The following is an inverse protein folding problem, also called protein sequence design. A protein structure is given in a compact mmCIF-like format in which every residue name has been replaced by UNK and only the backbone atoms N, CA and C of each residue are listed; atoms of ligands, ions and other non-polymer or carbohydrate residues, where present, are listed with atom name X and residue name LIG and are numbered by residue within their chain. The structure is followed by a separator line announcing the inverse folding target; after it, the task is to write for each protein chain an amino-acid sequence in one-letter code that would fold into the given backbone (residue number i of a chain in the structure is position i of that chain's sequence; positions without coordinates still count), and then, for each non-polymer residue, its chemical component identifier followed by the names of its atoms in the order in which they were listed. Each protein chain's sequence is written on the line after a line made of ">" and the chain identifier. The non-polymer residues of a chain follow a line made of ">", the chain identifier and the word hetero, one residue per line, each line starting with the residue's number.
data_IF_142052165054
#
_entry.id   IF_142052165054
#
_cell.length_a   1.000
_cell.length_b   1.000
_cell.length_c   1.000
_cell.angle_alpha   90.00
_cell.angle_beta   90.00
_cell.angle_gamma   90.00
#
_symmetry.space_group_name_H-M   'P 1'
#
loop_
_entity.id
_entity.type
_entity.pdbx_description
1 polymer ?
#
# COMPACT_ATOMS: atom_id res chain seq x y z
N UNK A 1 -10.41 -9.84 55.05
CA UNK A 1 -11.55 -9.11 54.74
C UNK A 1 -10.46 -9.46 53.05
N UNK A 2 -11.52 -10.15 52.55
CA UNK A 2 -11.45 -10.74 51.18
C UNK A 2 -11.50 -9.84 50.05
N UNK A 3 -10.98 -9.09 49.73
CA UNK A 3 -11.57 -7.70 48.78
C UNK A 3 -11.87 -7.99 47.54
N UNK A 4 -12.95 -7.57 47.48
CA UNK A 4 -14.10 -7.56 46.53
C UNK A 4 -12.85 -7.34 45.23
N UNK A 5 -12.88 -8.40 44.28
CA UNK A 5 -12.16 -8.31 42.87
C UNK A 5 -13.06 -7.11 42.10
N UNK A 6 -12.06 -6.59 41.45
CA UNK A 6 -12.65 -5.29 40.91
C UNK A 6 -13.64 -5.68 39.81
N UNK A 7 -13.51 -6.74 38.58
CA UNK A 7 -14.36 -7.30 37.76
C UNK A 7 -15.81 -7.86 38.33
N UNK A 8 -15.96 -7.86 39.74
CA UNK A 8 -16.97 -8.32 40.24
C UNK A 8 -18.24 -6.77 40.39
N UNK A 9 -17.37 -5.89 40.39
CA UNK A 9 -18.38 -4.41 40.18
C UNK A 9 -19.24 -3.89 38.73
N UNK A 10 -18.59 -4.79 38.07
CA UNK A 10 -19.10 -4.51 36.36
C UNK A 10 -19.89 -5.81 35.65
N UNK A 11 -21.25 -5.47 35.22
CA UNK A 11 -21.87 -6.53 34.82
C UNK A 11 -20.99 -7.12 33.44
N UNK A 12 -20.12 -6.50 32.68
CA UNK A 12 -19.64 -6.61 31.94
C UNK A 12 -18.01 -6.30 31.26
N UNK A 13 -17.80 -5.15 31.98
CA UNK A 13 -16.18 -4.73 31.97
C UNK A 13 -15.27 -6.24 32.21
N UNK A 14 -14.37 -6.64 31.92
CA UNK A 14 -13.53 -7.65 32.65
C UNK A 14 -13.84 -8.85 32.00
N UNK A 15 -15.12 -9.08 31.76
CA UNK A 15 -15.55 -10.49 31.46
C UNK A 15 -15.20 -11.07 29.97
N UNK A 16 -15.12 -12.39 30.12
CA UNK A 16 -15.36 -13.03 28.74
C UNK A 16 -17.02 -13.30 28.15
N UNK A 17 -16.95 -12.14 27.13
CA UNK A 17 -18.20 -12.19 26.63
C UNK A 17 -17.77 -12.57 25.32
N UNK A 18 -18.98 -13.28 24.05
CA UNK A 18 -18.90 -13.30 22.74
C UNK A 18 -18.75 -11.99 22.44
N UNK A 19 -17.63 -12.23 21.01
CA UNK A 19 -17.84 -11.17 20.30
C UNK A 19 -19.38 -10.74 19.34
N UNK A 20 -19.45 -9.82 19.31
CA UNK A 20 -20.86 -9.40 19.05
C UNK A 20 -21.33 -9.93 17.25
N UNK A 21 -19.88 -10.37 16.17
CA UNK A 21 -20.22 -11.16 14.97
C UNK A 21 -19.51 -11.97 15.13
N UNK A 22 -19.89 -12.85 16.06
CA UNK A 22 -19.23 -14.30 16.91
C UNK A 22 -19.94 -15.04 15.76
N UNK A 23 -21.76 -15.47 16.04
CA UNK A 23 -22.43 -16.55 15.36
C UNK A 23 -22.04 -16.49 13.59
N UNK A 24 -22.11 -14.96 13.20
CA UNK A 24 -22.31 -15.27 11.37
C UNK A 24 -21.30 -15.61 10.79
N UNK A 25 -19.79 -15.04 11.63
CA UNK A 25 -18.34 -16.07 10.98
C UNK A 25 -18.27 -16.98 11.52
N UNK A 26 -18.50 -17.58 12.36
CA UNK A 26 -18.64 -19.24 12.07
C UNK A 26 -20.08 -19.94 11.63
N UNK A 27 -21.25 -19.33 11.22
CA UNK A 27 -21.79 -20.11 10.16
C UNK A 27 -21.60 -19.52 8.68
N UNK A 28 -20.60 -18.37 8.68
CA UNK A 28 -20.51 -18.21 6.63
C UNK A 28 -21.69 -17.53 6.68
N UNK A 29 -22.79 -16.29 7.34
CA UNK A 29 -23.43 -16.35 7.59
C UNK A 29 -23.17 -14.67 7.13
N UNK A 30 -21.71 -14.26 7.59
CA UNK A 30 -21.52 -12.65 7.54
C UNK A 30 -20.81 -12.58 5.95
N UNK A 31 -20.91 -12.05 5.56
CA UNK A 31 -20.57 -11.24 3.84
C UNK A 31 -19.34 -10.24 4.18
N UNK A 32 -18.24 -10.73 3.75
CA UNK A 32 -17.22 -10.01 3.12
C UNK A 32 -17.37 -8.97 1.93
N UNK A 33 -15.95 -8.24 1.54
CA UNK A 33 -16.31 -7.49 0.36
C UNK A 33 -16.51 -8.16 -1.28
N UNK A 34 -15.70 -9.26 -0.69
CA UNK A 34 -15.70 -10.43 -2.28
C UNK A 34 -16.90 -10.93 -2.32
N UNK A 35 -17.43 -11.22 -1.45
CA UNK A 35 -18.76 -11.94 -1.25
C UNK A 35 -20.10 -11.69 -1.78
N UNK A 36 -19.75 -10.15 -2.13
CA UNK A 36 -21.04 -8.92 -2.17
C UNK A 36 -21.16 -8.75 -3.50
N UNK A 37 -22.20 -9.02 -4.58
CA UNK A 37 -22.41 -8.36 -5.71
C UNK A 37 -23.62 -7.57 -5.77
N UNK A 38 -23.65 -6.80 -7.18
CA UNK A 38 -25.05 -6.10 -7.05
C UNK A 38 -25.03 -6.18 -8.83
N UNK A 39 -26.62 -5.95 -8.97
CA UNK A 39 -27.04 -5.91 -10.43
C UNK A 39 -26.47 -5.18 -11.51
N UNK A 40 -25.88 -4.99 -12.66
CA UNK A 40 -24.88 -4.47 -13.41
C UNK A 40 -23.42 -3.96 -13.02
N UNK A 41 -23.24 -5.13 -11.96
CA UNK A 41 -21.63 -4.67 -11.35
C UNK A 41 -20.93 -5.42 -12.03
N UNK A 42 -19.64 -4.43 -12.27
CA UNK A 42 -18.85 -4.45 -13.60
C UNK A 42 -17.31 -4.76 -12.52
N UNK A 43 -16.40 -5.49 -13.51
CA UNK A 43 -15.19 -6.22 -12.99
C UNK A 43 -13.99 -5.34 -13.20
N UNK A 44 -12.95 -4.54 -11.91
CA UNK A 44 -12.02 -4.09 -12.31
C UNK A 44 -10.49 -4.42 -12.17
N UNK A 45 -9.55 -5.06 -13.09
CA UNK A 45 -8.40 -5.78 -12.85
C UNK A 45 -7.07 -4.21 -13.45
N UNK A 46 -6.25 -4.30 -12.14
CA UNK A 46 -4.91 -3.58 -12.97
C UNK A 46 -4.27 -4.27 -13.11
N UNK A 47 -3.58 -3.37 -14.15
CA UNK A 47 -1.93 -3.78 -15.00
C UNK A 47 -1.00 -3.70 -13.92
N UNK A 48 -0.41 -4.28 -13.61
CA UNK A 48 0.91 -3.95 -12.79
C UNK A 48 2.19 -3.74 -13.18
N UNK A 49 3.18 -2.47 -12.97
CA UNK A 49 4.34 -2.98 -13.61
C UNK A 49 5.14 -4.19 -12.91
N UNK A 50 5.98 -4.77 -13.74
CA UNK A 50 6.49 -5.66 -13.99
C UNK A 50 8.46 -5.26 -12.84
N UNK A 51 8.62 -4.01 -13.13
CA UNK A 51 9.87 -3.20 -13.05
C UNK A 51 9.97 -2.73 -11.63
N UNK A 52 10.75 -2.41 -11.14
CA UNK A 52 11.29 -1.80 -9.82
C UNK A 52 11.68 -0.68 -9.93
N UNK A 53 11.48 -0.26 -11.35
CA UNK A 53 11.81 1.64 -11.65
C UNK A 53 12.16 1.51 -12.79
N UNK A 54 11.01 2.27 -13.15
CA UNK A 54 10.80 2.45 -15.07
C UNK A 54 10.20 3.61 -15.07
N UNK A 55 10.35 4.55 -16.35
CA UNK A 55 9.82 5.18 -16.96
C UNK A 55 8.64 4.38 -18.02
N UNK A 56 7.21 4.83 -18.19
CA UNK A 56 6.67 4.33 -19.27
C UNK A 56 6.70 5.24 -20.54
N UNK A 57 7.47 5.16 -21.83
CA UNK A 57 7.28 5.78 -22.78
C UNK A 57 6.74 5.51 -23.89
N UNK A 58 5.74 4.40 -23.70
CA UNK A 58 4.39 4.12 -24.24
C UNK A 58 3.55 3.56 -23.73
N UNK A 59 1.98 3.15 -23.85
CA UNK A 59 1.18 2.37 -23.31
C UNK A 59 0.04 2.10 -24.31
N UNK A 60 -0.39 1.45 -25.17
CA UNK A 60 -1.13 1.09 -25.95
C UNK A 60 -2.66 0.42 -25.47
N UNK A 61 -3.63 0.52 -24.95
CA UNK A 61 -4.87 -0.42 -24.73
C UNK A 61 -5.46 -0.32 -25.66
N UNK A 62 -5.39 -0.30 -27.13
CA UNK A 62 -6.54 -0.45 -28.19
C UNK A 62 -7.02 -2.02 -28.60
N UNK A 63 -6.31 -2.59 -28.11
CA UNK A 63 -6.26 -4.10 -28.34
C UNK A 63 -7.39 -4.64 -26.74
N UNK A 64 -6.98 -4.45 -25.88
CA UNK A 64 -7.87 -3.98 -24.89
C UNK A 64 -9.15 -3.83 -24.86
N UNK A 65 -8.83 -2.62 -25.37
CA UNK A 65 -10.73 -2.04 -25.28
C UNK A 65 -11.37 -2.04 -26.96
N UNK A 66 -10.89 -3.02 -27.71
CA UNK A 66 -11.34 -3.70 -28.76
C UNK A 66 -11.95 -5.33 -28.27
N UNK A 67 -11.98 -5.57 -27.09
CA UNK A 67 -12.33 -6.89 -26.55
C UNK A 67 -13.93 -6.72 -26.07
N UNK A 68 -14.76 -7.71 -26.73
CA UNK A 68 -16.11 -7.25 -26.44
C UNK A 68 -16.13 -7.69 -24.68
N UNK A 69 -17.33 -6.88 -24.01
CA UNK A 69 -17.46 -6.78 -22.48
C UNK A 69 -16.92 -5.88 -22.05
N UNK A 70 -15.37 -5.38 -22.72
CA UNK A 70 -14.52 -4.32 -21.87
C UNK A 70 -15.34 -2.57 -22.05
N UNK A 71 -15.69 -2.32 -20.72
CA UNK A 71 -16.74 -1.01 -21.01
C UNK A 71 -15.14 0.76 -20.72
N UNK A 72 -13.94 -0.08 -20.58
CA UNK A 72 -13.01 1.18 -20.68
C UNK A 72 -12.01 0.55 -20.31
N UNK A 73 -10.85 1.17 -20.67
CA UNK A 73 -9.38 0.98 -19.87
C UNK A 73 -8.65 3.06 -19.89
N UNK A 74 -7.98 2.90 -18.21
CA UNK A 74 -7.78 3.36 -17.97
C UNK A 74 -6.30 3.94 -17.50
N UNK A 75 -5.47 4.87 -17.85
CA UNK A 75 -3.84 4.97 -17.96
C UNK A 75 -3.79 6.55 -17.35
N UNK A 76 -2.42 6.67 -17.18
CA UNK A 76 -2.05 7.94 -16.90
C UNK A 76 -2.83 8.96 -17.49
N UNK A 77 -3.35 8.67 -18.39
CA UNK A 77 -3.50 10.01 -19.40
C UNK A 77 -5.01 10.39 -18.97
N UNK A 78 -5.81 9.65 -18.27
CA UNK A 78 -7.14 9.84 -17.93
C UNK A 78 -6.90 10.29 -16.05
N UNK A 79 -6.45 9.75 -15.76
CA UNK A 79 -5.78 10.35 -14.06
C UNK A 79 -5.99 11.53 -14.60
N UNK A 80 -6.70 11.94 -12.77
CA UNK A 80 -6.63 13.44 -12.35
C UNK A 80 -4.94 14.13 -12.63
N UNK A 81 -4.42 15.36 -12.76
CA UNK A 81 -3.43 15.89 -12.24
C UNK A 81 -3.66 16.15 -10.91
N UNK A 82 -3.27 15.26 -10.18
CA UNK A 82 -3.71 15.64 -8.40
C UNK A 82 -2.62 14.75 -7.96
N UNK A 83 -1.62 15.26 -7.10
CA UNK A 83 -0.84 14.47 -6.29
C UNK A 83 -1.30 13.92 -5.24
N UNK A 84 -1.44 12.33 -4.83
CA UNK A 84 -1.80 12.06 -3.95
C UNK A 84 -1.11 11.70 -3.12
N UNK A 85 -1.64 12.29 -1.95
CA UNK A 85 -0.79 12.26 -0.48
C UNK A 85 -1.66 11.49 0.21
N UNK A 86 -0.88 10.47 0.38
CA UNK A 86 -1.97 9.86 1.90
C UNK A 86 -0.73 9.77 3.33
N UNK A 87 -0.88 10.59 4.11
CA UNK A 87 -0.36 10.74 5.65
C UNK A 87 -0.24 9.12 6.29
N UNK A 88 -1.00 8.15 6.22
CA UNK A 88 -0.89 7.00 6.40
C UNK A 88 0.05 6.22 5.39
N UNK A 89 0.23 6.04 4.77
CA UNK A 89 0.70 4.62 3.68
C UNK A 89 2.00 5.29 2.91
N UNK A 90 2.63 6.76 3.24
CA UNK A 90 4.11 6.86 2.63
C UNK A 90 3.81 7.20 0.85
N UNK A 91 2.83 6.94 0.81
CA UNK A 91 2.33 7.41 -0.66
C UNK A 91 2.03 8.70 -1.21
N UNK A 92 2.93 9.02 -2.05
CA UNK A 92 3.29 10.55 -2.44
C UNK A 92 3.46 10.71 -3.82
N UNK A 93 2.17 10.48 -4.92
CA UNK A 93 2.41 10.58 -6.59
C UNK A 93 1.01 10.66 -7.25
N UNK A 94 1.05 10.50 -8.46
CA UNK A 94 -0.41 10.54 -8.80
C UNK A 94 -0.56 9.37 -8.90
N UNK A 95 -2.34 8.99 -9.03
CA UNK A 95 -2.92 7.63 -9.15
C UNK A 95 -2.79 7.48 -11.13
N UNK A 96 -2.06 6.02 -10.80
CA UNK A 96 -1.70 5.32 -12.61
C UNK A 96 -1.17 6.86 -13.06
N UNK A 97 0.57 6.39 -12.65
CA UNK A 97 1.27 7.87 -12.89
C UNK A 97 2.43 7.19 -14.45
N UNK A 98 3.18 7.87 -15.11
CA UNK A 98 3.92 7.71 -16.18
C UNK A 98 5.36 6.86 -15.65
N UNK A 99 5.32 6.51 -14.53
CA UNK A 99 6.64 5.66 -13.30
C UNK A 99 6.01 5.10 -12.57
N UNK A 100 7.13 3.71 -13.00
CA UNK A 100 6.32 2.98 -11.91
C UNK A 100 8.03 2.96 -10.76
N UNK A 101 8.00 2.57 -9.69
CA UNK A 101 8.58 2.54 -8.63
C UNK A 101 8.75 1.48 -7.48
N UNK A 102 8.39 0.45 -7.84
CA UNK A 102 8.19 -0.90 -7.36
C UNK A 102 7.63 -2.24 -8.19
N UNK A 103 8.35 -3.24 -8.46
CA UNK A 103 6.97 -4.16 -8.56
C UNK A 103 5.51 -3.90 -8.07
N UNK A 104 4.47 -4.31 -8.97
CA UNK A 104 3.59 -4.12 -8.83
C UNK A 104 2.88 -2.71 -8.81
N UNK A 105 3.70 -1.69 -8.93
CA UNK A 105 2.94 -0.40 -9.43
C UNK A 105 1.88 -0.36 -10.36
N UNK A 106 0.86 0.45 -10.02
CA UNK A 106 -0.12 0.51 -10.57
C UNK A 106 0.10 1.08 -12.06
N UNK A 107 0.09 0.63 -13.38
CA UNK A 107 -0.12 1.23 -14.52
C UNK A 107 -1.13 1.64 -15.33
N UNK A 108 -2.37 0.50 -15.66
CA UNK A 108 -3.71 1.00 -16.34
C UNK A 108 -4.31 0.29 -15.19
N UNK A 109 -5.91 0.74 -15.31
CA UNK A 109 -6.93 -0.16 -15.18
C UNK A 109 -7.79 -0.58 -16.17
N UNK A 110 -8.73 -1.99 -16.20
CA UNK A 110 -9.48 -2.18 -16.60
C UNK A 110 -11.04 -2.24 -15.91
N UNK A 111 -11.66 -1.95 -16.59
CA UNK A 111 -13.22 -2.34 -16.14
C UNK A 111 -14.15 -3.37 -17.17
N UNK A 112 -14.43 -4.41 -16.93
CA UNK A 112 -15.38 -5.09 -18.06
C UNK A 112 -16.62 -5.76 -17.26
N UNK A 113 -17.51 -6.64 -17.95
CA UNK A 113 -18.40 -6.84 -17.39
C UNK A 113 -18.46 -8.09 -16.86
N UNK A 114 -17.30 -9.24 -17.06
CA UNK A 114 -17.29 -9.99 -16.20
C UNK A 114 -15.67 -10.57 -16.02
N UNK A 115 -15.12 -10.65 -14.49
CA UNK A 115 -13.99 -10.92 -14.20
C UNK A 115 -12.80 -11.50 -15.23
N UNK A 116 -12.98 -12.59 -16.43
CA UNK A 116 -12.66 -13.59 -16.77
C UNK A 116 -12.32 -12.39 -18.72
N UNK A 117 -13.28 -11.66 -18.66
CA UNK A 117 -12.82 -10.97 -19.83
C UNK A 117 -11.31 -9.40 -19.03
N UNK A 118 -12.38 -9.29 -18.00
CA UNK A 118 -11.19 -8.19 -17.48
C UNK A 118 -9.47 -8.18 -17.26
N UNK A 119 -9.73 -9.96 -16.46
CA UNK A 119 -8.60 -10.56 -16.69
C UNK A 119 -7.28 -11.00 -17.81
N UNK A 120 -8.10 -11.21 -19.32
CA UNK A 120 -7.57 -11.05 -20.21
C UNK A 120 -7.77 -9.68 -20.75
N UNK A 121 -8.42 -8.90 -20.75
CA UNK A 121 -8.52 -6.93 -21.22
C UNK A 121 -6.85 -6.89 -20.73
N UNK A 122 -6.56 -7.03 -19.54
CA UNK A 122 -5.12 -6.42 -19.02
C UNK A 122 -4.04 -6.94 -19.45
N UNK A 123 -4.02 -8.13 -20.12
CA UNK A 123 -2.90 -9.02 -20.77
C UNK A 123 -2.93 -8.02 -22.37
N UNK A 124 -3.42 -7.93 -22.41
CA UNK A 124 -4.04 -7.25 -24.43
C UNK A 124 -3.76 -5.82 -24.02
N UNK A 125 -2.88 -4.84 -22.82
CA UNK A 125 -2.18 -4.08 -22.90
C UNK A 125 -0.96 -3.80 -23.36
N UNK A 126 -0.28 -3.26 -24.27
CA UNK A 126 1.19 -3.23 -24.43
C UNK A 126 1.43 -2.29 -23.68
N UNK A 127 2.71 -1.87 -23.15
CA UNK A 127 3.40 -1.43 -22.55
C UNK A 127 5.05 -1.25 -22.99
N UNK A 128 5.43 -0.35 -23.19
CA UNK A 128 7.00 -0.22 -23.84
C UNK A 128 7.81 0.67 -22.28
N UNK A 129 8.74 0.43 -21.59
CA UNK A 129 9.33 0.85 -20.59
C UNK A 129 10.51 1.51 -20.60
N UNK A 130 11.05 2.54 -20.34
CA UNK A 130 12.48 2.69 -19.89
C UNK A 130 12.80 1.95 -18.76
N UNK A 131 13.89 1.52 -18.19
CA UNK A 131 14.28 0.72 -17.23
C UNK A 131 15.17 1.78 -16.36
N UNK A 132 14.92 2.34 -15.36
CA UNK A 132 15.55 3.36 -14.53
C UNK A 132 16.42 2.34 -13.50
N UNK A 133 17.64 2.63 -13.06
CA UNK A 133 18.36 2.36 -12.06
C UNK A 133 17.51 2.28 -10.45
N UNK A 134 16.93 1.04 -9.80
CA UNK A 134 16.59 1.21 -8.49
C UNK A 134 17.05 1.45 -7.32
N UNK A 135 16.72 1.76 -6.32
CA UNK A 135 17.97 1.75 -4.71
C UNK A 135 16.70 0.90 -4.08
N UNK A 136 17.48 -0.04 -3.00
CA UNK A 136 16.96 -0.83 -1.96
C UNK A 136 17.06 -1.09 -1.03
N UNK A 137 18.48 -0.06 -0.52
CA UNK A 137 18.87 -0.02 0.73
C UNK A 137 18.26 1.56 1.01
N UNK A 138 17.70 1.68 2.39
CA UNK A 138 17.30 3.35 2.59
C UNK A 138 18.56 4.37 2.96
N UNK A 139 20.29 3.54 3.69
CA UNK A 139 21.00 4.18 4.39
C UNK A 139 21.80 4.31 2.49
N UNK A 140 21.64 3.68 1.43
CA UNK A 140 22.07 4.16 -0.18
C UNK A 140 21.24 5.12 -0.84
N UNK A 141 19.73 5.01 -0.19
CA UNK A 141 19.06 5.86 -0.85
C UNK A 141 18.86 7.30 -0.48
N UNK A 142 19.73 7.22 0.43
CA UNK A 142 19.87 8.71 1.10
C UNK A 142 21.30 9.64 0.61
N UNK A 143 22.11 8.58 0.33
CA UNK A 143 23.04 9.36 -0.71
C UNK A 143 23.13 10.33 -1.85
N UNK A 144 23.60 11.23 -2.24
CA UNK A 144 23.50 12.63 -3.10
C UNK A 144 23.73 12.05 -4.17
N UNK A 145 24.39 10.93 -4.51
CA UNK A 145 24.23 10.25 -5.90
C UNK A 145 23.55 8.86 -6.05
N UNK A 146 22.49 8.66 -4.98
CA UNK A 146 21.74 7.39 -5.31
C UNK A 146 20.61 7.55 -6.49
N UNK A 147 20.40 6.64 -7.21
CA UNK A 147 19.20 6.43 -8.09
C UNK A 147 17.97 7.21 -7.76
N UNK A 148 17.86 8.56 -8.11
CA UNK A 148 16.63 9.21 -7.66
C UNK A 148 14.77 8.63 -8.20
N UNK A 149 14.47 7.72 -6.92
CA UNK A 149 12.87 7.29 -7.44
C UNK A 149 12.33 8.23 -7.56
N UNK A 150 12.17 9.34 -6.54
CA UNK A 150 11.08 10.13 -6.78
C UNK A 150 11.60 11.69 -6.91
N UNK A 151 10.90 12.28 -7.71
CA UNK A 151 10.97 13.86 -8.04
C UNK A 151 11.36 15.12 -6.97
N UNK A 152 10.98 14.37 -5.98
CA UNK A 152 11.06 15.19 -4.86
C UNK A 152 12.08 14.89 -3.83
N UNK A 153 12.96 13.84 -4.22
CA UNK A 153 14.08 13.41 -3.49
C UNK A 153 13.48 11.87 -2.58
N UNK A 154 14.53 10.64 -2.00
CA UNK A 154 14.65 9.83 -1.69
C UNK A 154 14.23 9.95 -0.58
N UNK A 155 14.63 10.84 0.65
CA UNK A 155 14.37 11.01 1.81
C UNK A 155 13.33 11.97 2.35
N UNK A 156 13.08 12.09 3.28
CA UNK A 156 12.29 13.04 3.95
C UNK A 156 12.92 13.75 5.37
N UNK A 157 12.09 14.89 5.58
CA UNK A 157 12.74 15.37 7.03
C UNK A 157 12.49 14.59 8.14
N UNK A 158 13.44 14.31 8.89
CA UNK A 158 13.25 13.75 10.11
C UNK A 158 12.40 14.12 10.90
N UNK A 159 11.74 13.32 11.66
CA UNK A 159 10.95 13.86 12.96
C UNK A 159 12.06 13.63 14.01
N UNK A 160 12.39 14.84 14.82
CA UNK A 160 13.53 14.91 15.84
C UNK A 160 12.59 15.09 17.07
N UNK A 161 12.55 14.33 18.05
CA UNK A 161 12.14 14.06 19.18
C UNK A 161 13.17 14.05 20.44
N UNK A 162 13.14 15.95 20.95
CA UNK A 162 14.18 16.02 22.07
C UNK A 162 13.30 16.20 23.31
N UNK A 163 14.21 15.86 24.28
CA UNK A 163 13.39 16.31 25.89
C UNK A 163 14.62 16.35 26.77
N UNK A 164 14.68 17.72 27.17
CA UNK A 164 15.32 18.37 28.19
C UNK A 164 16.96 18.96 27.23
N UNK A 165 18.00 18.41 28.12
CA UNK A 165 19.29 19.10 26.83
C UNK A 165 20.19 17.40 26.86
N UNK A 166 19.75 16.76 25.75
CA UNK A 166 20.29 15.31 25.39
C UNK A 166 22.06 15.22 25.66
N UNK A 167 22.43 16.08 25.12
CA UNK A 167 23.53 16.54 25.29
C UNK A 167 24.42 16.53 26.39
N UNK A 168 24.18 17.96 27.44
CA UNK A 168 24.50 17.61 28.50
C UNK A 168 24.14 15.84 29.28
N UNK A 169 22.81 15.64 29.29
CA UNK A 169 23.00 13.96 29.67
C UNK A 169 23.93 13.24 29.60
N UNK A 170 23.79 13.20 28.15
CA UNK A 170 25.17 12.00 27.74
C UNK A 170 26.79 12.65 28.55
N UNK A 171 26.36 13.75 28.68
CA UNK A 171 28.28 14.27 29.36
C UNK A 171 28.27 13.81 30.96
N UNK A 172 27.03 13.99 31.54
CA UNK A 172 26.80 13.99 32.61
C UNK A 172 26.47 12.44 32.95
N UNK A 173 26.75 11.08 31.93
CA UNK A 173 25.87 9.87 32.74
C UNK A 173 27.85 9.39 32.70
N UNK A 174 27.48 8.20 34.04
CA UNK A 174 28.81 7.72 34.46
C UNK A 174 28.77 6.35 33.61
N UNK A 175 27.44 5.95 32.51
CA UNK A 175 27.50 5.09 31.28
C UNK A 175 27.06 5.10 30.31
N UNK A 176 27.47 5.15 29.27
CA UNK A 176 26.72 5.27 27.81
C UNK A 176 26.78 3.94 26.73
N UNK A 177 25.73 3.65 26.46
CA UNK A 177 25.55 2.42 25.52
C UNK A 177 24.84 2.81 24.62
N UNK A 178 25.38 2.22 23.56
CA UNK A 178 24.96 2.77 22.04
C UNK A 178 24.58 1.16 21.10
N UNK A 179 23.64 1.36 20.33
CA UNK A 179 23.41 -0.40 19.30
C UNK A 179 22.71 -0.02 18.69
N UNK A 180 23.15 -0.07 17.25
CA UNK A 180 22.46 -0.54 16.38
C UNK A 180 21.16 -1.88 16.18
N UNK A 181 20.24 -1.53 15.31
CA UNK A 181 19.18 -2.71 15.28
C UNK A 181 18.59 -2.41 13.95
N UNK A 182 18.37 -3.49 13.18
CA UNK A 182 18.03 -3.42 11.95
C UNK A 182 16.73 -4.72 12.40
N UNK A 183 15.55 -4.17 11.61
CA UNK A 183 14.22 -5.13 11.20
C UNK A 183 14.17 -5.82 9.78
N UNK A 184 13.93 -7.00 9.60
CA UNK A 184 13.51 -6.98 8.43
C UNK A 184 12.39 -6.40 8.15
N UNK A 185 11.43 -6.53 6.81
CA UNK A 185 10.11 -6.15 6.32
C UNK A 185 9.23 -7.50 6.55
N UNK A 186 8.00 -6.91 7.08
CA UNK A 186 7.14 -7.56 7.33
C UNK A 186 6.11 -7.78 6.77
N UNK A 187 5.55 -8.62 6.43
CA UNK A 187 3.79 -8.96 5.57
C UNK A 187 3.17 -8.71 6.10
N UNK A 188 1.77 -8.53 6.98
CA UNK A 188 0.63 -9.15 7.27
C UNK A 188 -0.06 -10.29 7.31
N UNK A 189 0.39 -10.47 5.81
CA UNK A 189 -0.97 -11.97 5.24
C UNK A 189 -1.99 -12.18 6.11
N UNK A 190 -2.94 -11.30 5.80
CA UNK A 190 -3.87 -11.39 5.90
C UNK A 190 -4.80 -12.61 5.41
N UNK A 191 -5.80 -13.36 5.76
CA UNK A 191 -6.47 -14.40 5.18
C UNK A 191 -7.71 -14.15 4.21
N UNK A 192 -8.39 -12.92 4.86
CA UNK A 192 -9.95 -12.42 3.84
C UNK A 192 -10.39 -11.95 5.43
#
# INVERSE_FOLDING_TARGET
>A
MAGNNAKDLFSVVGKAVPIKDAREKVTGSLKYGVDLSASGMVYGKILRSPHAHARITRIDSSRAEALPGVLGVVTYKDAPDLVWEVCWHNYRGHILDDRARFVGDEVAAVAAVDEDIAKQAVKLIEVDYEILPGVFDPEEAMKPDAPRVRVEGNAREPYIVNWGDVDKGIKESDIVAEASMNFASQHQAPIG
#
